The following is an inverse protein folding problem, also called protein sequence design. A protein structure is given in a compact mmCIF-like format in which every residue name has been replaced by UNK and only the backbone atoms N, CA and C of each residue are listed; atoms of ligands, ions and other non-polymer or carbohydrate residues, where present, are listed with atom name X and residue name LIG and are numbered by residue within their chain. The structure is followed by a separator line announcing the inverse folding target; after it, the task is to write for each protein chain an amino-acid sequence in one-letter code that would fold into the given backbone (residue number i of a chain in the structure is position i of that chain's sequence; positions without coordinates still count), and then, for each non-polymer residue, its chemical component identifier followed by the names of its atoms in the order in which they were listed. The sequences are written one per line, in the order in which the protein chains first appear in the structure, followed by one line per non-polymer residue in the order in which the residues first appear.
data_IF_938809043558
#
_entry.id   IF_938809043558
#
_cell.length_a   1.000
_cell.length_b   1.000
_cell.length_c   1.000
_cell.angle_alpha   90.00
_cell.angle_beta   90.00
_cell.angle_gamma   90.00
#
_symmetry.space_group_name_H-M   'P 1'
#
loop_
_entity.id
_entity.type
_entity.pdbx_description
1 polymer ?
#
# COMPACT_ATOMS: atom_id res chain seq x y z
N UNK A 1 -7.15 9.66 -17.33
CA UNK A 1 -7.71 8.90 -17.09
C UNK A 1 -7.34 7.32 -16.90
N UNK A 2 -5.53 7.34 -16.41
CA UNK A 2 -5.38 5.67 -16.29
C UNK A 2 -6.10 5.04 -16.20
N UNK A 3 -6.29 3.54 -17.39
CA UNK A 3 -7.31 2.92 -17.08
C UNK A 3 -7.56 1.62 -16.59
N UNK A 4 -7.62 1.87 -14.98
CA UNK A 4 -7.24 0.97 -13.70
C UNK A 4 -7.85 -0.49 -13.75
N UNK A 5 -7.01 -1.51 -14.43
CA UNK A 5 -7.75 -2.87 -14.73
C UNK A 5 -8.43 -3.30 -13.22
N UNK A 6 -9.72 -4.09 -13.86
CA UNK A 6 -10.86 -4.58 -13.06
C UNK A 6 -10.13 -5.96 -12.24
N UNK A 7 -9.01 -6.19 -11.91
CA UNK A 7 -8.79 -7.37 -11.62
C UNK A 7 -7.60 -7.28 -10.48
N UNK A 8 -7.39 -6.20 -10.41
CA UNK A 8 -5.90 -5.49 -9.19
C UNK A 8 -6.05 -6.25 -8.21
N UNK A 9 -7.08 -6.39 -7.09
CA UNK A 9 -7.01 -6.77 -5.95
C UNK A 9 -7.37 -8.49 -5.96
N UNK A 10 -7.79 -9.04 -6.83
CA UNK A 10 -7.16 -10.62 -7.64
C UNK A 10 -6.19 -11.12 -8.06
N UNK A 11 -5.67 -10.01 -8.34
CA UNK A 11 -4.02 -10.42 -8.72
C UNK A 11 -3.29 -10.45 -7.59
N UNK A 12 -3.07 -9.37 -6.74
CA UNK A 12 -3.04 -9.31 -5.08
C UNK A 12 -3.68 -10.39 -4.81
N UNK A 13 -4.57 -10.72 -4.06
CA UNK A 13 -4.72 -11.80 -3.60
C UNK A 13 -3.80 -13.17 -3.92
N UNK A 14 -4.13 -13.60 -5.13
CA UNK A 14 -3.81 -14.83 -5.88
C UNK A 14 -2.03 -14.92 -5.50
N UNK A 15 -1.03 -13.44 -5.65
CA UNK A 15 0.07 -13.73 -5.83
C UNK A 15 0.93 -12.83 -4.83
N UNK A 16 0.65 -12.06 -4.21
CA UNK A 16 1.33 -12.05 -3.00
C UNK A 16 1.96 -12.84 -1.84
N UNK A 17 1.69 -13.91 -1.63
CA UNK A 17 2.38 -15.00 -0.74
C UNK A 17 3.44 -15.68 -1.65
N UNK A 18 3.14 -15.53 -2.99
CA UNK A 18 4.42 -16.06 -4.17
C UNK A 18 5.02 -15.29 -4.20
N UNK A 19 4.93 -13.75 -4.39
CA UNK A 19 6.02 -12.84 -4.59
C UNK A 19 6.99 -12.53 -3.17
N UNK A 20 6.06 -11.81 -2.22
CA UNK A 20 6.57 -11.86 -0.83
C UNK A 20 6.40 -13.12 0.32
N UNK A 21 7.31 -13.60 -0.04
CA UNK A 21 6.63 -14.98 1.29
C UNK A 21 7.06 -14.84 2.45
N UNK A 22 7.95 -13.91 2.55
CA UNK A 22 8.38 -13.57 4.71
C UNK A 22 7.12 -12.87 4.96
N UNK A 23 6.38 -12.10 4.05
CA UNK A 23 4.94 -11.57 4.40
C UNK A 23 3.56 -12.21 4.27
N UNK A 24 3.83 -13.52 4.06
CA UNK A 24 2.43 -14.79 3.81
C UNK A 24 1.20 -14.52 4.92
N UNK A 25 1.96 -14.31 6.26
CA UNK A 25 1.58 -14.02 7.57
C UNK A 25 0.53 -13.01 7.40
N UNK A 26 1.00 -12.28 6.85
CA UNK A 26 0.13 -10.85 6.81
C UNK A 26 -1.45 -10.69 6.20
N UNK A 27 -1.53 -11.76 5.33
CA UNK A 27 -2.44 -11.64 4.13
C UNK A 27 -3.23 -13.06 5.01
N UNK A 28 -2.70 -13.97 5.61
CA UNK A 28 -3.51 -14.93 6.43
C UNK A 28 -3.56 -15.68 7.71
N UNK A 29 -3.56 -14.43 8.27
CA UNK A 29 -2.97 -14.86 9.82
C UNK A 29 -4.09 -13.45 10.12
N UNK A 30 -4.82 -14.03 11.25
CA UNK A 30 -6.64 -13.28 11.85
C UNK A 30 -5.51 -12.41 12.50
N UNK A 31 -4.54 -12.01 12.98
CA UNK A 31 -3.71 -11.06 13.87
C UNK A 31 -3.80 -9.66 12.96
N UNK A 32 -3.39 -10.29 11.70
CA UNK A 32 -3.14 -9.20 10.79
C UNK A 32 -4.02 -9.01 9.60
N UNK A 33 -5.77 -9.45 9.83
CA UNK A 33 -6.58 -9.45 8.88
C UNK A 33 -7.14 -8.51 8.90
N UNK A 34 -7.39 -7.56 9.71
CA UNK A 34 -7.64 -5.58 9.70
C UNK A 34 -7.07 -4.88 8.88
N UNK A 35 -5.79 -5.03 8.79
CA UNK A 35 -4.78 -4.44 8.17
C UNK A 35 -4.68 -5.06 6.55
N UNK A 36 -4.75 -6.40 6.76
CA UNK A 36 -4.76 -7.08 4.97
C UNK A 36 -6.30 -6.38 4.35
N UNK A 37 -7.22 -6.13 5.21
CA UNK A 37 -8.69 -6.41 4.74
C UNK A 37 -8.54 -4.70 4.22
N UNK A 38 -8.06 -3.36 4.94
CA UNK A 38 -8.28 -2.32 4.73
C UNK A 38 -6.60 -1.88 3.59
N UNK A 39 -5.97 -2.66 3.17
CA UNK A 39 -5.64 -2.67 1.77
C UNK A 39 -6.07 -3.02 0.28
N UNK A 40 -6.99 -4.43 1.00
CA UNK A 40 -7.94 -4.99 -0.06
C UNK A 40 -8.74 -3.78 -0.71
N UNK A 41 -9.16 -3.30 0.46
CA UNK A 41 -10.59 -2.25 0.16
C UNK A 41 -10.05 -1.18 -0.60
N UNK A 42 -9.02 -0.27 -0.18
CA UNK A 42 -8.25 0.71 -1.36
C UNK A 42 -7.68 0.28 -2.64
N UNK A 43 -7.68 -1.27 -2.47
CA UNK A 43 -7.29 -1.57 -4.07
C UNK A 43 -8.19 -2.11 -5.01
N UNK A 44 -9.63 -2.44 -4.30
CA UNK A 44 -10.70 -2.25 -4.96
C UNK A 44 -11.48 -1.16 -5.05
N UNK A 45 -11.28 -0.28 -4.53
CA UNK A 45 -11.88 1.07 -4.81
C UNK A 45 -10.81 1.83 -5.52
N UNK A 46 -11.80 2.04 -6.58
CA UNK A 46 -10.95 2.43 -8.03
C UNK A 46 -10.87 4.22 -7.86
N UNK A 47 -11.85 4.94 -6.97
CA UNK A 47 -11.74 6.08 -7.03
C UNK A 47 -10.15 6.85 -5.91
N UNK A 48 -9.63 6.47 -5.09
CA UNK A 48 -9.03 5.85 -4.07
C UNK A 48 -7.93 5.29 -4.49
N UNK A 49 -7.51 4.18 -5.46
CA UNK A 49 -7.12 3.63 -5.98
C UNK A 49 -5.73 5.07 -6.83
N UNK A 50 -7.24 5.61 -7.75
CA UNK A 50 -6.84 6.60 -8.58
C UNK A 50 -5.95 8.11 -8.05
N UNK A 51 -6.65 8.23 -6.65
CA UNK A 51 -5.74 9.16 -5.97
C UNK A 51 -4.26 8.87 -5.51
N UNK A 52 -4.24 7.64 -5.27
CA UNK A 52 -3.17 6.83 -4.87
C UNK A 52 -1.99 6.90 -5.93
N UNK A 53 -2.40 6.44 -7.07
CA UNK A 53 -1.41 6.51 -8.43
C UNK A 53 -1.21 8.09 -8.92
N UNK A 54 -2.18 8.79 -8.76
CA UNK A 54 -2.17 10.47 -9.12
C UNK A 54 -0.85 11.24 -8.34
N UNK A 55 -1.27 11.18 -6.84
CA UNK A 55 -0.53 11.53 -5.71
C UNK A 55 1.17 10.77 -5.79
N UNK A 56 1.29 9.05 -6.21
CA UNK A 56 2.74 8.60 -6.64
C UNK A 56 3.01 9.40 -7.71
N UNK A 57 2.21 9.62 -8.24
CA UNK A 57 3.09 10.01 -10.24
C UNK A 57 3.07 11.52 -10.19
N UNK A 58 2.21 12.53 -10.11
CA UNK A 58 2.52 13.70 -9.95
C UNK A 58 3.54 14.62 -8.64
N UNK A 59 3.47 13.55 -8.31
CA UNK A 59 4.00 14.98 -6.68
C UNK A 59 4.97 13.47 -6.14
N UNK A 60 5.31 12.31 -6.39
CA UNK A 60 6.28 11.75 -5.55
C UNK A 60 6.07 11.28 -4.46
N UNK A 61 4.29 11.16 -4.10
CA UNK A 61 3.95 10.82 -2.73
C UNK A 61 3.99 9.50 -3.00
N UNK A 62 4.44 8.70 -2.02
CA UNK A 62 4.58 6.99 -1.73
C UNK A 62 3.32 6.57 -1.53
N UNK A 63 2.69 5.19 -2.16
CA UNK A 63 1.35 5.05 -2.03
C UNK A 63 0.96 4.76 -0.32
N UNK A 64 2.15 4.34 0.46
CA UNK A 64 1.64 3.90 1.41
C UNK A 64 1.33 5.08 2.64
N UNK A 65 1.90 6.17 2.02
CA UNK A 65 1.61 8.05 2.85
C UNK A 65 0.56 8.11 2.41
N UNK A 66 -0.36 7.90 0.99
CA UNK A 66 -1.97 8.44 0.88
C UNK A 66 -2.79 7.43 1.80
N UNK A 67 -2.22 6.40 1.52
CA UNK A 67 -3.11 5.01 2.31
C UNK A 67 -3.29 5.51 3.76
N UNK A 68 -2.00 5.35 3.96
CA UNK A 68 -2.40 5.22 6.00
C UNK A 68 -3.12 6.79 6.64
N UNK A 69 -2.93 8.14 5.79
CA UNK A 69 -3.71 8.72 6.15
C UNK A 69 -4.89 9.02 5.80
N UNK A 70 -5.71 8.37 4.75
CA UNK A 70 -6.37 8.36 4.22
C UNK A 70 -7.42 7.06 5.07
N UNK A 71 -6.67 6.14 5.49
CA UNK A 71 -7.45 5.65 6.86
C UNK A 71 -6.85 5.65 8.33
N UNK A 72 -6.13 7.00 8.27
CA UNK A 72 -6.03 7.17 9.69
C UNK A 72 -6.36 7.00 11.12
N UNK A 73 -8.37 7.16 10.90
CA UNK A 73 -8.90 6.83 12.21
C UNK A 73 -9.22 5.39 12.21
N UNK A 74 -9.50 4.73 10.87
CA UNK A 74 -9.18 3.05 10.94
C UNK A 74 -8.30 2.34 11.38
N UNK A 75 -6.67 2.84 11.43
CA UNK A 75 -5.99 2.45 11.91
C UNK A 75 -5.50 2.93 13.61
N UNK A 76 -5.91 4.18 14.24
CA UNK A 76 -6.29 4.27 15.18
C UNK A 76 -7.39 3.59 16.24
N UNK A 77 -8.61 3.05 15.81
CA UNK A 77 -9.36 1.56 15.54
C UNK A 77 -8.85 0.48 16.07
N UNK A 78 -7.71 0.39 14.87
CA UNK A 78 -7.02 -1.31 15.00
C UNK A 78 -5.84 -1.32 15.80
N UNK A 79 -5.02 0.05 16.04
CA UNK A 79 -3.96 0.13 17.15
C UNK A 79 -4.39 0.08 18.16
N UNK A 80 -5.68 0.92 18.54
CA UNK A 80 -6.03 0.92 19.85
C UNK A 80 -5.12 2.29 20.50
N UNK A 81 -4.41 2.96 19.42
CA UNK A 81 -3.84 4.54 19.88
C UNK A 81 -3.92 5.61 18.88
N UNK A 82 -3.82 6.47 19.75
CA UNK A 82 -4.06 7.74 19.13
C UNK A 82 -2.61 8.21 18.31
N UNK A 83 -1.74 7.46 18.11
CA UNK A 83 -0.80 7.92 17.11
C UNK A 83 -1.11 6.78 16.08
N UNK A 84 -2.00 5.83 16.29
CA UNK A 84 -1.74 4.60 15.58
C UNK A 84 -0.12 4.01 14.62
N UNK A 85 0.25 3.52 16.31
CA UNK A 85 1.59 3.57 16.00
C UNK A 85 1.67 1.42 15.00
N UNK A 86 2.22 1.53 14.37
CA UNK A 86 2.58 0.09 13.54
C UNK A 86 3.71 -0.74 13.75
N UNK A 87 3.15 -1.73 14.28
CA UNK A 87 4.20 -2.33 14.64
C UNK A 87 5.54 -2.49 13.25
N UNK A 88 6.56 -3.17 13.62
CA UNK A 88 7.85 -3.37 12.57
C UNK A 88 7.26 -4.17 11.04
N UNK A 89 6.68 -5.25 11.60
CA UNK A 89 6.04 -6.51 10.60
C UNK A 89 5.16 -5.57 10.02
N UNK A 90 3.99 -5.52 10.42
CA UNK A 90 2.68 -4.65 9.62
C UNK A 90 3.17 -3.52 8.79
N UNK A 91 4.38 -2.41 9.27
CA UNK A 91 4.62 -1.51 8.62
C UNK A 91 5.26 -1.94 6.78
N UNK A 92 5.90 -3.26 6.93
CA UNK A 92 6.95 -3.68 6.03
C UNK A 92 5.81 -4.57 5.13
N UNK A 93 4.77 -4.76 5.34
CA UNK A 93 3.89 -5.93 4.80
C UNK A 93 2.98 -4.85 3.81
N UNK A 94 2.49 -3.70 4.82
CA UNK A 94 1.96 -2.86 4.11
C UNK A 94 2.62 -2.13 2.77
N UNK A 95 3.93 -1.72 3.04
CA UNK A 95 5.42 -1.76 2.45
C UNK A 95 5.56 -2.72 0.81
N UNK A 96 5.02 -4.07 1.18
CA UNK A 96 4.99 -4.86 0.49
C UNK A 96 3.93 -5.36 -0.46
N UNK A 97 2.71 -4.83 0.13
CA UNK A 97 1.13 -4.90 -0.46
C UNK A 97 1.60 -3.71 -1.38
N UNK A 98 1.74 -2.14 -1.34
CA UNK A 98 1.86 -1.69 -1.81
C UNK A 98 2.81 -1.85 -3.57
N UNK A 99 3.85 -2.37 -2.99
CA UNK A 99 4.77 -2.94 -3.95
C UNK A 99 4.04 -4.10 -4.92
N UNK A 100 3.52 -5.02 -4.01
CA UNK A 100 2.99 -5.87 -5.27
C UNK A 100 1.74 -5.15 -5.94
N UNK A 101 0.87 -4.34 -5.45
CA UNK A 101 -0.15 -3.53 -6.83
C UNK A 101 1.02 -2.85 -7.51
N UNK A 102 2.03 -1.75 -7.29
CA UNK A 102 2.55 -0.67 -8.24
C UNK A 102 3.51 -1.32 -9.00
N UNK A 103 4.47 -2.52 -8.85
CA UNK A 103 5.53 -3.15 -8.85
C UNK A 103 4.73 -4.56 -10.32
N UNK A 104 4.22 -5.29 -9.60
CA UNK A 104 3.90 -6.28 -10.30
C UNK A 104 2.34 -6.46 -11.13
N UNK A 105 1.73 -5.50 -10.32
CA UNK A 105 0.06 -5.63 -11.29
C UNK A 105 -0.15 -4.16 -12.14
N UNK A 106 0.61 -3.33 -11.30
CA UNK A 106 0.34 -2.10 -12.53
C UNK A 106 1.97 -1.97 -13.57
N UNK A 107 2.37 -2.43 -12.94
CA UNK A 107 3.91 -2.69 -14.18
C UNK A 107 4.59 -1.70 -14.00
N UNK A 108 4.56 -0.50 -12.47
CA UNK A 108 5.87 0.04 -12.54
C UNK A 108 6.92 -0.75 -12.58
N UNK A 109 7.76 0.28 -13.29
CA UNK A 109 9.25 -0.41 -13.96
C UNK A 109 10.69 0.34 -12.73
N UNK A 110 10.16 1.10 -12.43
CA UNK A 110 11.31 2.19 -11.34
C UNK A 110 10.57 2.78 -9.79
N UNK A 111 11.54 2.29 -8.96
CA UNK A 111 10.97 2.48 -7.59
C UNK A 111 12.13 3.63 -6.57
N UNK A 112 11.83 3.88 -5.74
CA UNK A 112 12.55 4.91 -4.91
C UNK A 112 12.23 5.37 -3.46
N UNK A 113 13.39 5.14 -2.61
CA UNK A 113 12.86 5.56 -0.99
C UNK A 113 13.04 7.12 -0.27
N UNK A 114 11.92 7.37 0.03
CA UNK A 114 12.08 8.63 0.57
C UNK A 114 11.51 8.65 2.01
N UNK A 115 12.03 9.86 2.31
CA UNK A 115 11.46 10.01 3.52
C UNK A 115 9.78 10.77 3.31
N UNK A 116 9.37 10.60 4.71
CA UNK A 116 7.68 10.37 4.98
C UNK A 116 7.81 11.21 6.12
N UNK A 117 6.75 12.39 6.43
CA UNK A 117 6.35 13.12 7.64
C UNK A 117 5.72 12.44 8.40
N UNK A 118 6.09 11.00 8.60
CA UNK A 118 5.18 10.01 9.33
C UNK A 118 5.50 9.51 10.34
N UNK A 119 6.73 10.07 10.86
CA UNK A 119 7.99 9.47 12.59
C UNK A 119 6.52 9.47 13.08
N UNK A 120 5.99 10.80 13.44
CA UNK A 120 4.78 11.07 14.79
C UNK A 120 3.59 10.08 14.94
N UNK A 121 3.02 10.17 13.64
CA UNK A 121 1.83 8.78 13.20
C UNK A 121 1.76 7.50 12.84
N UNK A 122 1.49 6.57 12.77
CA UNK A 122 2.18 5.09 12.52
C UNK A 122 3.29 4.59 12.75
N UNK A 123 4.68 5.67 13.01
CA UNK A 123 5.96 5.33 12.96
C UNK A 123 6.35 4.72 11.80
N UNK A 124 5.96 5.24 10.62
CA UNK A 124 6.93 5.36 9.34
C UNK A 124 7.84 6.03 8.75
N UNK A 125 8.93 6.26 9.30
CA UNK A 125 9.54 6.91 8.69
C UNK A 125 10.44 7.46 7.34
N UNK A 126 9.99 5.98 6.49
CA UNK A 126 10.52 5.52 5.02
C UNK A 126 9.35 5.41 3.99
N UNK A 127 9.30 5.55 2.66
CA UNK A 127 8.17 4.70 2.00
C UNK A 127 8.62 5.00 0.28
N UNK A 128 8.19 3.70 -0.07
CA UNK A 128 8.63 3.98 -1.62
C UNK A 128 7.36 4.57 -2.48
N UNK A 129 8.30 5.38 -3.58
CA UNK A 129 7.30 5.72 -4.45
C UNK A 129 7.86 4.98 -5.72
N UNK A 130 6.99 4.84 -6.68
CA UNK A 130 7.23 4.07 -8.09
C UNK A 130 6.64 5.28 -9.10
N UNK A 131 7.88 4.50 -9.99
CA UNK A 131 7.87 5.47 -11.23
C UNK A 131 7.94 4.82 -13.03
N UNK A 132 8.00 5.36 -14.16
CA UNK A 132 8.10 4.64 -15.42
C UNK A 132 6.84 3.50 -15.00
N UNK A 133 5.47 4.01 -14.92
CA UNK A 133 4.25 3.22 -15.47
C UNK A 133 4.82 2.76 -16.90
N UNK A 134 4.32 1.59 -17.13
CA UNK A 134 4.14 1.07 -18.59
C UNK A 134 2.98 1.78 -19.54
N UNK A 135 3.72 2.69 -20.33
CA UNK A 135 2.81 3.47 -21.12
C UNK A 135 1.70 2.36 -22.28
N UNK A 136 0.30 2.51 -21.60
CA UNK A 136 0.05 1.36 -22.86
C UNK A 136 -0.16 1.82 -24.22
N UNK A 137 0.40 1.86 -25.08
CA UNK A 137 0.23 1.97 -26.32
C UNK A 137 -0.83 2.12 -27.00
#
# INVERSE_FOLDING_TARGET
MTNIPNHISTQVELHFSDYYHHFKEFQISPAYRPYWDKCMEAAQDRELLSHIMFCNDLFHIPPVKTFLLYYEQDFVSITGRENAALELFVKKAIGAFWGMVFKFVLGYQGQESVSVSLNQKFFVRTATYFKDPVQKK
#
